data_IF_411635497214
#
_entry.id   IF_411635497214
#
_cell.length_a   1.000
_cell.length_b   1.000
_cell.length_c   1.000
_cell.angle_alpha   90.00
_cell.angle_beta   90.00
_cell.angle_gamma   90.00
#
_symmetry.space_group_name_H-M   'P 1'
#
loop_
_entity.id
_entity.type
_entity.pdbx_description
1 polymer ?
#
# COMPACT_ATOMS: atom_id res chain seq x y z
N UNK A 1 19.12 -13.70 23.45
CA UNK A 1 17.06 -14.16 23.33
C UNK A 1 16.25 -13.70 24.82
N UNK A 2 16.32 -12.52 25.18
CA UNK A 2 15.93 -12.05 26.91
C UNK A 2 14.30 -12.79 26.58
N UNK A 3 13.92 -13.98 27.16
CA UNK A 3 12.98 -14.68 27.63
C UNK A 3 12.23 -13.80 28.43
N UNK A 4 11.32 -12.53 28.03
CA UNK A 4 10.33 -11.87 28.91
C UNK A 4 9.16 -12.78 29.41
N UNK A 5 9.39 -13.51 30.72
CA UNK A 5 8.35 -13.88 31.09
C UNK A 5 7.26 -12.82 31.20
N UNK A 6 6.40 -12.85 30.68
CA UNK A 6 4.94 -12.63 30.64
C UNK A 6 4.58 -12.03 32.55
N UNK A 7 4.72 -11.24 32.73
CA UNK A 7 4.38 -10.59 34.23
C UNK A 7 3.23 -10.24 34.11
N UNK A 8 2.29 -11.28 34.94
CA UNK A 8 0.52 -11.72 34.99
C UNK A 8 -0.06 -10.25 34.91
N UNK A 9 0.66 -9.09 35.21
CA UNK A 9 0.48 -7.80 35.19
C UNK A 9 -0.26 -7.20 34.20
N UNK A 10 0.51 -7.19 32.70
CA UNK A 10 -0.20 -6.24 32.12
C UNK A 10 -0.74 -7.25 30.99
N UNK A 11 -2.26 -6.67 30.74
CA UNK A 11 -2.70 -7.28 29.77
C UNK A 11 -2.53 -6.90 28.49
N UNK A 12 -2.23 -8.38 27.45
CA UNK A 12 -1.70 -7.78 26.14
C UNK A 12 -2.57 -6.91 25.16
N UNK A 13 -3.49 -6.41 25.57
CA UNK A 13 -4.12 -5.53 25.03
C UNK A 13 -3.38 -4.09 25.10
N UNK A 14 -2.87 -3.64 26.24
CA UNK A 14 -1.97 -2.84 25.95
C UNK A 14 -0.60 -2.89 25.50
N UNK A 15 -0.53 -4.03 25.69
CA UNK A 15 0.93 -4.02 24.43
C UNK A 15 0.75 -3.74 22.96
N UNK A 16 -0.62 -4.59 22.07
CA UNK A 16 -1.20 -3.95 21.00
C UNK A 16 -1.53 -2.66 20.86
N UNK A 17 -1.97 -2.15 21.76
CA UNK A 17 -2.67 -0.53 21.80
C UNK A 17 -1.06 0.24 22.10
N UNK A 18 -0.08 0.02 22.50
CA UNK A 18 1.30 0.45 22.23
C UNK A 18 1.93 -0.03 21.13
N UNK A 19 1.23 -0.80 19.88
CA UNK A 19 1.85 -1.19 18.76
C UNK A 19 2.76 -1.99 18.77
N UNK A 20 3.22 -2.20 19.83
CA UNK A 20 4.01 -4.19 19.88
C UNK A 20 3.30 -5.58 19.44
N UNK A 21 4.09 -5.89 18.89
CA UNK A 21 3.71 -7.22 18.50
C UNK A 21 4.25 -8.81 19.15
N UNK A 22 2.37 -9.19 19.52
CA UNK A 22 2.75 -10.20 20.30
C UNK A 22 2.72 -11.94 20.10
N UNK A 23 3.52 -12.39 20.10
CA UNK A 23 4.10 -13.88 20.09
C UNK A 23 3.40 -14.69 21.13
N UNK A 24 2.72 -15.68 20.00
CA UNK A 24 1.70 -16.73 21.07
C UNK A 24 2.32 -18.12 21.40
N UNK A 25 3.12 -18.69 22.65
CA UNK A 25 3.76 -19.49 22.27
C UNK A 25 3.23 -20.46 23.80
N UNK A 26 3.12 -21.65 23.31
CA UNK A 26 2.64 -22.93 23.88
C UNK A 26 3.23 -23.96 24.20
N UNK A 27 4.24 -24.59 25.13
CA UNK A 27 5.75 -25.33 25.09
C UNK A 27 6.34 -25.65 24.47
N UNK A 28 6.81 -24.30 23.99
CA UNK A 28 7.83 -24.11 22.98
C UNK A 28 7.73 -24.18 21.53
N UNK A 29 6.33 -24.42 21.48
CA UNK A 29 5.51 -24.40 19.97
C UNK A 29 4.93 -22.77 19.77
N UNK A 30 5.23 -22.41 18.67
CA UNK A 30 4.44 -20.91 18.11
C UNK A 30 3.23 -21.59 17.67
N UNK A 31 1.99 -21.02 18.01
CA UNK A 31 0.59 -20.49 18.25
C UNK A 31 0.32 -19.43 17.12
N UNK A 32 0.79 -18.86 17.24
CA UNK A 32 0.30 -17.55 16.24
C UNK A 32 1.00 -15.89 17.25
N UNK A 33 0.70 -15.14 15.98
CA UNK A 33 1.02 -13.83 16.32
C UNK A 33 -0.27 -13.00 16.36
N UNK A 34 -0.29 -12.26 17.03
CA UNK A 34 -1.27 -10.80 16.99
C UNK A 34 0.03 -9.46 16.62
N UNK A 35 -0.71 -8.68 16.08
CA UNK A 35 -0.10 -7.37 15.03
C UNK A 35 -1.90 -6.41 16.12
N UNK A 36 -0.94 -5.53 16.17
CA UNK A 36 -1.25 -4.31 16.65
C UNK A 36 -2.29 -3.92 15.31
N UNK A 37 -3.57 -3.28 15.54
CA UNK A 37 -4.29 -3.41 14.17
C UNK A 37 -3.98 -1.80 13.98
N UNK A 38 -3.13 -1.29 13.18
CA UNK A 38 -3.19 -0.29 12.46
C UNK A 38 -3.86 0.71 11.64
N UNK A 39 -4.45 1.93 12.24
CA UNK A 39 -5.57 2.30 11.13
C UNK A 39 -5.70 1.70 9.37
N UNK A 40 -6.63 1.25 9.15
CA UNK A 40 -6.21 1.12 7.48
C UNK A 40 -6.27 2.73 7.25
N UNK A 41 -4.89 2.95 5.86
CA UNK A 41 -4.22 3.44 5.57
C UNK A 41 -5.99 4.35 4.70
N UNK A 42 -5.64 5.54 4.57
CA UNK A 42 -7.10 5.88 4.22
C UNK A 42 -6.66 6.47 2.57
N UNK A 43 -7.28 5.14 2.23
CA UNK A 43 -7.46 5.39 0.41
C UNK A 43 -7.51 6.21 -0.34
N UNK A 44 -6.72 7.25 -0.86
CA UNK A 44 -6.87 8.17 -1.35
C UNK A 44 -7.80 7.86 -2.72
N UNK A 45 -9.17 8.97 -2.47
CA UNK A 45 -10.16 8.49 -3.45
C UNK A 45 -9.61 8.72 -5.07
N UNK A 46 -10.10 7.60 -5.86
CA UNK A 46 -9.78 7.44 -7.53
C UNK A 46 -10.15 8.53 -8.02
N UNK A 47 -9.50 9.34 -8.91
CA UNK A 47 -9.59 10.60 -9.23
C UNK A 47 -10.39 10.12 -10.81
N UNK A 48 -11.30 11.54 -11.14
CA UNK A 48 -11.92 11.01 -12.17
C UNK A 48 -11.25 11.61 -13.44
N UNK A 49 -10.98 9.80 -14.10
CA UNK A 49 -9.82 10.25 -14.98
C UNK A 49 -10.68 11.17 -16.41
N UNK A 50 -11.99 10.50 -16.77
CA UNK A 50 -12.87 10.86 -18.05
C UNK A 50 -13.31 12.72 -17.77
N UNK A 51 -12.84 13.31 -16.48
CA UNK A 51 -13.63 14.40 -16.51
C UNK A 51 -11.74 15.44 -16.76
N UNK A 52 -10.41 14.90 -15.69
CA UNK A 52 -9.12 14.90 -16.54
C UNK A 52 -8.72 14.82 -17.82
N UNK A 53 -9.23 13.73 -18.49
CA UNK A 53 -9.03 13.70 -19.71
C UNK A 53 -9.85 14.72 -21.24
N UNK A 54 -10.77 14.70 -20.47
CA UNK A 54 -12.36 15.87 -21.58
C UNK A 54 -11.17 17.22 -20.84
N UNK A 55 -10.46 18.03 -19.69
CA UNK A 55 -9.79 19.03 -19.28
C UNK A 55 -8.98 19.37 -20.71
N UNK A 56 -7.72 18.21 -20.20
CA UNK A 56 -6.87 18.37 -20.97
C UNK A 56 -6.59 18.04 -22.47
N UNK A 57 -7.84 17.28 -23.18
CA UNK A 57 -7.89 17.04 -24.65
C UNK A 57 -8.90 17.97 -24.49
N UNK A 58 -10.25 17.73 -24.07
CA UNK A 58 -11.37 18.37 -24.64
C UNK A 58 -12.05 17.56 -25.66
N UNK A 59 -12.10 17.89 -27.04
CA UNK A 59 -12.95 17.30 -28.34
C UNK A 59 -11.50 16.77 -29.43
N UNK A 60 -10.77 16.87 -28.92
CA UNK A 60 -9.54 16.68 -29.67
C UNK A 60 -9.40 15.27 -30.41
N UNK A 61 -9.66 15.08 -31.58
CA UNK A 61 -9.15 13.79 -32.25
C UNK A 61 -7.73 13.56 -33.08
N UNK A 62 -7.08 12.46 -32.59
CA UNK A 62 -5.69 12.90 -33.13
C UNK A 62 -5.37 11.44 -34.26
N UNK A 63 -5.23 12.38 -35.18
CA UNK A 63 -4.62 11.49 -36.63
C UNK A 63 -3.75 10.07 -36.41
N UNK A 64 -3.67 9.37 -37.31
CA UNK A 64 -3.20 8.10 -37.38
C UNK A 64 -1.43 8.71 -37.37
N UNK A 65 -1.20 9.87 -38.42
CA UNK A 65 0.02 10.42 -38.27
C UNK A 65 0.71 10.58 -36.95
N UNK A 66 -0.28 11.61 -36.19
CA UNK A 66 0.11 12.19 -35.12
C UNK A 66 0.25 10.92 -34.08
N UNK A 67 -0.08 10.37 -34.32
CA UNK A 67 -0.49 8.68 -33.10
C UNK A 67 0.94 8.37 -33.31
N UNK A 68 1.12 7.98 -34.57
CA UNK A 68 2.59 7.24 -35.27
C UNK A 68 4.00 7.79 -34.75
N UNK A 69 4.08 9.19 -35.07
CA UNK A 69 4.87 10.33 -34.64
C UNK A 69 5.08 10.11 -33.10
N UNK A 70 4.15 10.40 -32.29
CA UNK A 70 4.05 10.60 -30.87
C UNK A 70 4.47 8.94 -30.35
N UNK A 71 4.20 7.87 -30.97
CA UNK A 71 4.70 6.11 -30.87
C UNK A 71 6.29 6.08 -31.63
N UNK A 72 6.44 6.62 -32.45
CA UNK A 72 7.93 6.97 -32.76
C UNK A 72 9.10 7.51 -31.60
N UNK A 73 8.66 8.82 -30.95
CA UNK A 73 8.94 9.59 -30.28
C UNK A 73 8.99 8.79 -28.61
N UNK A 74 7.97 7.90 -28.45
CA UNK A 74 8.34 7.15 -27.48
C UNK A 74 9.53 5.68 -27.22
N UNK A 75 9.61 5.17 -28.41
CA UNK A 75 10.43 4.15 -28.63
C UNK A 75 11.61 4.92 -28.38
N UNK A 76 11.84 5.78 -29.15
CA UNK A 76 13.29 6.94 -28.91
C UNK A 76 13.69 6.49 -27.73
N UNK A 77 12.79 7.20 -26.81
CA UNK A 77 13.22 6.94 -25.74
C UNK A 77 12.83 6.19 -24.53
N UNK A 78 12.47 5.11 -24.82
CA UNK A 78 12.49 3.96 -24.26
C UNK A 78 13.61 2.92 -24.01
N UNK A 79 14.72 3.54 -24.25
CA UNK A 79 16.31 3.29 -24.52
C UNK A 79 17.01 3.96 -23.25
N UNK A 80 16.45 3.16 -22.08
CA UNK A 80 17.18 3.32 -20.99
C UNK A 80 17.51 1.95 -20.05
#
# INVERSE_FOLDING_TARGET
MSTLTLDQTMPFASLLSAGEVVFVVKGGKKLGVFLPTAPKPQSVPLPDFRARLRKTWGSRVFSDAEVKEMREAELEHCHG
#
